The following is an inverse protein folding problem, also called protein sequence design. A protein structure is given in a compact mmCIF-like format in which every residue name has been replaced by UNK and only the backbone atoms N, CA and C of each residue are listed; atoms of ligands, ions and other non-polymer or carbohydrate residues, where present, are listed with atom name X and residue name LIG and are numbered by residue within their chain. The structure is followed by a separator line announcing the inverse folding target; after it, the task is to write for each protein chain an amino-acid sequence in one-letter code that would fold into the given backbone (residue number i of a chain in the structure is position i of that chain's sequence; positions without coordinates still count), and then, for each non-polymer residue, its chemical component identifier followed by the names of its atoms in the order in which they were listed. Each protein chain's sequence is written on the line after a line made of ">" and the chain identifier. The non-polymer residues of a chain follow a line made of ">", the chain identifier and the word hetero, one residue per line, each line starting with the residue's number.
data_IF_352784823951
#
_entry.id   IF_352784823951
#
_cell.length_a   1.000
_cell.length_b   1.000
_cell.length_c   1.000
_cell.angle_alpha   90.00
_cell.angle_beta   90.00
_cell.angle_gamma   90.00
#
_symmetry.space_group_name_H-M   'P 1'
#
loop_
_entity.id
_entity.type
_entity.pdbx_description
1 polymer ?
#
# COMPACT_ATOMS: atom_id res chain seq x y z
N UNK A 1 1.30 24.31 -24.88
CA UNK A 1 2.11 23.13 -24.55
C UNK A 1 2.54 22.97 -23.60
N UNK A 2 2.25 22.06 -22.68
CA UNK A 2 2.82 22.11 -20.94
C UNK A 2 3.58 21.08 -20.92
N UNK A 3 4.68 22.14 -20.09
CA UNK A 3 6.32 21.98 -20.09
C UNK A 3 5.66 20.49 -18.97
N UNK A 4 6.67 19.42 -19.28
CA UNK A 4 6.62 18.30 -18.61
C UNK A 4 7.91 18.81 -16.93
N UNK A 5 7.12 18.40 -15.87
CA UNK A 5 7.69 19.26 -14.70
C UNK A 5 8.63 17.95 -13.66
N UNK A 6 8.45 16.78 -14.53
CA UNK A 6 9.30 15.67 -14.18
C UNK A 6 9.38 14.72 -15.20
N UNK A 7 11.33 14.72 -15.40
CA UNK A 7 11.91 14.26 -16.79
C UNK A 7 12.43 12.84 -16.02
N UNK A 8 11.78 11.54 -16.60
CA UNK A 8 11.72 10.18 -16.87
C UNK A 8 13.28 10.13 -17.49
N UNK A 9 14.55 9.50 -16.59
CA UNK A 9 15.70 9.03 -17.27
C UNK A 9 15.55 7.17 -16.75
N UNK A 10 15.52 6.22 -17.77
CA UNK A 10 15.74 4.82 -16.93
C UNK A 10 17.28 4.81 -17.42
N UNK A 11 17.79 4.07 -16.55
CA UNK A 11 18.45 3.23 -16.69
C UNK A 11 18.99 1.87 -17.43
N UNK A 12 19.65 1.34 -18.13
CA UNK A 12 19.55 0.49 -19.40
C UNK A 12 18.69 -1.09 -18.51
N UNK A 13 19.35 -1.21 -16.59
CA UNK A 13 18.59 -1.77 -16.26
C UNK A 13 17.31 -1.42 -15.67
N UNK A 14 17.05 -0.68 -15.40
CA UNK A 14 15.78 -0.17 -15.24
C UNK A 14 14.73 -0.07 -16.67
N UNK A 15 15.31 -0.18 -17.64
CA UNK A 15 13.95 -0.31 -18.70
C UNK A 15 14.49 -2.02 -19.18
N UNK A 16 15.11 -2.62 -18.75
CA UNK A 16 15.13 -3.96 -18.74
C UNK A 16 14.24 -4.74 -17.99
N UNK A 17 14.30 -4.21 -16.74
CA UNK A 17 13.06 -4.61 -15.88
C UNK A 17 11.26 -4.32 -16.04
N UNK A 18 11.49 -3.12 -16.41
CA UNK A 18 10.35 -2.75 -16.52
C UNK A 18 9.92 -3.61 -18.07
N UNK A 19 10.47 -3.03 -18.68
CA UNK A 19 10.10 -4.30 -20.21
C UNK A 19 9.99 -5.93 -20.14
N UNK A 20 10.70 -6.01 -18.82
CA UNK A 20 10.40 -8.15 -18.43
C UNK A 20 9.25 -7.67 -17.62
N UNK A 21 8.80 -7.00 -17.19
CA UNK A 21 7.34 -6.69 -16.29
C UNK A 21 6.15 -6.68 -17.21
N UNK A 22 6.59 -5.55 -18.12
CA UNK A 22 5.29 -5.93 -19.32
C UNK A 22 5.24 -7.02 -20.17
N UNK A 23 6.76 -7.51 -20.68
CA UNK A 23 6.34 -8.59 -21.16
C UNK A 23 5.85 -10.26 -20.70
N UNK A 24 5.91 -10.15 -19.41
CA UNK A 24 5.70 -11.46 -18.49
C UNK A 24 4.06 -11.63 -18.16
N UNK A 25 3.18 -10.25 -18.03
CA UNK A 25 1.86 -10.75 -18.12
C UNK A 25 1.07 -11.09 -16.55
N UNK A 26 2.33 -11.50 -15.95
CA UNK A 26 1.27 -12.39 -14.85
C UNK A 26 1.38 -11.66 -13.73
N UNK A 27 1.42 -9.71 -13.57
CA UNK A 27 1.78 -9.13 -12.02
C UNK A 27 0.58 -8.21 -12.33
N UNK A 28 0.51 -7.75 -11.38
CA UNK A 28 -1.05 -6.83 -10.69
C UNK A 28 -1.43 -5.75 -12.30
N UNK A 29 -2.10 -5.18 -12.78
CA UNK A 29 -2.61 -4.85 -13.88
C UNK A 29 -1.65 -3.20 -13.51
N UNK A 30 -2.38 -2.64 -12.29
CA UNK A 30 -1.52 -1.28 -12.22
C UNK A 30 -0.19 -0.99 -12.33
N UNK A 31 0.75 -2.77 -11.79
CA UNK A 31 2.03 -2.65 -11.79
C UNK A 31 2.37 -2.05 -13.74
N UNK A 32 1.83 -3.14 -14.51
CA UNK A 32 2.05 -3.60 -15.61
C UNK A 32 1.84 -2.17 -16.47
N UNK A 33 0.70 -1.15 -16.10
CA UNK A 33 0.20 0.37 -16.55
C UNK A 33 1.42 1.28 -16.21
N UNK A 34 1.37 0.77 -15.12
CA UNK A 34 2.87 2.02 -14.21
C UNK A 34 4.07 1.92 -14.97
N UNK A 35 4.77 0.50 -15.31
CA UNK A 35 6.08 0.56 -16.11
C UNK A 35 6.10 0.53 -17.73
N UNK A 36 4.54 0.58 -18.22
CA UNK A 36 4.40 1.24 -19.60
C UNK A 36 4.07 2.65 -19.48
N UNK A 37 3.32 3.06 -18.88
CA UNK A 37 3.53 4.91 -18.56
C UNK A 37 5.24 5.34 -18.77
N UNK A 38 6.00 4.54 -17.85
CA UNK A 38 7.73 5.60 -17.43
C UNK A 38 7.90 4.91 -18.52
N UNK A 39 8.19 3.23 -19.41
CA UNK A 39 8.71 2.96 -20.66
C UNK A 39 8.18 4.62 -22.36
N UNK A 40 7.25 4.64 -22.23
CA UNK A 40 6.69 5.66 -22.90
C UNK A 40 7.21 7.58 -22.14
N UNK A 41 7.21 7.47 -20.99
CA UNK A 41 7.84 8.88 -20.52
C UNK A 41 9.28 8.92 -20.99
N UNK A 42 10.35 8.04 -20.83
CA UNK A 42 11.28 8.18 -20.26
C UNK A 42 12.40 8.68 -21.81
N UNK A 43 13.40 9.43 -21.31
CA UNK A 43 13.94 10.63 -22.50
C UNK A 43 14.75 9.96 -23.24
N UNK A 44 15.16 8.52 -22.99
CA UNK A 44 16.01 7.70 -23.89
C UNK A 44 14.88 7.16 -24.54
N UNK A 45 13.70 6.99 -24.67
CA UNK A 45 13.10 6.28 -25.40
C UNK A 45 12.23 6.81 -26.22
N UNK A 46 10.31 6.13 -25.91
CA UNK A 46 9.55 7.21 -26.82
C UNK A 46 9.63 8.96 -26.67
N UNK A 47 10.17 8.84 -25.28
CA UNK A 47 9.49 10.48 -24.51
C UNK A 47 8.36 10.90 -25.27
N UNK A 48 7.16 9.96 -25.18
CA UNK A 48 6.05 10.73 -25.27
C UNK A 48 5.34 11.78 -24.12
N UNK A 49 4.75 12.95 -24.78
CA UNK A 49 4.05 13.94 -23.71
C UNK A 49 3.32 13.30 -22.99
N UNK A 50 3.11 13.72 -21.67
CA UNK A 50 2.10 13.27 -21.05
C UNK A 50 0.32 13.43 -20.86
N UNK A 51 -0.01 13.91 -22.17
CA UNK A 51 -1.03 13.91 -22.32
C UNK A 51 -1.46 13.08 -23.40
N UNK A 52 -0.55 12.74 -23.94
CA UNK A 52 -0.15 11.64 -25.21
C UNK A 52 -0.20 9.95 -24.38
N UNK A 53 0.96 9.62 -23.71
CA UNK A 53 0.64 8.74 -22.98
C UNK A 53 -0.80 8.76 -22.09
N UNK A 54 -1.17 9.42 -21.57
CA UNK A 54 -3.08 9.46 -20.82
C UNK A 54 -3.96 8.92 -21.92
N UNK A 55 -3.81 9.38 -23.09
CA UNK A 55 -4.58 8.92 -24.42
C UNK A 55 -3.87 7.28 -24.51
N UNK A 56 -2.85 6.93 -24.85
CA UNK A 56 -2.29 5.76 -25.17
C UNK A 56 -2.81 4.52 -24.05
N UNK A 57 -2.56 4.99 -23.04
CA UNK A 57 -3.37 4.11 -21.86
C UNK A 57 -4.39 4.25 -21.43
N UNK A 58 -5.36 4.99 -22.31
CA UNK A 58 -6.95 5.14 -21.81
C UNK A 58 -7.00 5.59 -19.80
N UNK A 59 -5.83 6.39 -19.43
CA UNK A 59 -5.87 6.67 -17.94
C UNK A 59 -5.74 8.17 -17.95
N UNK A 60 -6.20 8.51 -16.56
CA UNK A 60 -5.92 10.23 -16.41
C UNK A 60 -4.73 11.04 -16.23
N UNK A 61 -4.89 12.32 -16.76
CA UNK A 61 -3.32 12.83 -16.62
C UNK A 61 -2.36 12.44 -15.06
N UNK A 62 -3.23 13.17 -14.04
CA UNK A 62 -3.38 12.62 -13.16
C UNK A 62 -2.32 11.54 -12.68
N UNK A 63 -2.61 10.51 -13.12
CA UNK A 63 -1.75 9.49 -13.16
C UNK A 63 -0.44 8.95 -13.89
N UNK A 64 -0.47 9.56 -15.02
CA UNK A 64 0.93 9.51 -15.51
C UNK A 64 1.58 10.60 -14.82
N UNK A 65 1.10 12.00 -14.13
CA UNK A 65 2.33 12.87 -13.53
C UNK A 65 2.77 12.31 -12.13
N UNK A 66 1.74 11.72 -11.47
CA UNK A 66 1.69 11.58 -10.30
C UNK A 66 2.96 9.47 -10.56
N UNK A 67 2.94 9.14 -11.43
CA UNK A 67 3.64 8.06 -11.73
C UNK A 67 4.96 8.45 -12.29
N UNK A 68 5.13 9.47 -12.91
CA UNK A 68 6.59 9.97 -13.37
C UNK A 68 6.99 10.38 -12.26
N UNK A 69 6.45 11.64 -11.21
CA UNK A 69 6.72 12.36 -10.31
C UNK A 69 7.23 11.01 -9.44
N UNK A 70 6.65 9.84 -8.98
CA UNK A 70 6.91 9.18 -8.10
C UNK A 70 8.16 8.41 -8.35
N UNK A 71 8.29 7.97 -9.49
CA UNK A 71 9.58 7.22 -10.17
C UNK A 71 10.83 8.21 -10.12
N UNK A 72 11.29 9.32 -9.99
CA UNK A 72 11.83 10.06 -10.24
C UNK A 72 12.41 10.53 -8.62
N UNK A 73 11.36 10.30 -8.28
CA UNK A 73 11.38 10.81 -6.45
C UNK A 73 12.17 9.72 -5.86
N UNK A 74 11.83 8.53 -6.00
CA UNK A 74 11.46 7.49 -4.88
C UNK A 74 11.84 6.13 -5.64
N UNK A 75 12.21 6.60 -7.09
CA UNK A 75 12.92 5.14 -7.89
C UNK A 75 12.00 3.94 -8.29
N UNK A 76 11.93 2.97 -8.72
CA UNK A 76 10.75 1.85 -9.97
C UNK A 76 10.37 0.98 -8.93
N UNK A 77 10.39 0.69 -7.97
CA UNK A 77 9.89 -0.51 -6.74
C UNK A 77 9.72 0.18 -5.54
N UNK A 78 8.56 0.89 -5.84
CA UNK A 78 7.12 1.76 -4.47
C UNK A 78 6.53 0.40 -4.38
N UNK A 79 7.11 -0.97 -3.75
CA UNK A 79 5.98 -2.14 -3.37
C UNK A 79 5.15 -1.56 -2.63
N UNK A 80 3.11 -1.57 -3.25
CA UNK A 80 2.49 -1.03 -2.57
C UNK A 80 2.37 -1.80 -0.90
N UNK A 81 2.28 -1.12 0.55
CA UNK A 81 2.42 -1.70 1.71
C UNK A 81 0.71 -2.00 1.28
N UNK A 82 -0.09 -3.34 1.36
CA UNK A 82 -1.55 -3.50 1.86
C UNK A 82 -1.63 -3.22 3.36
N UNK A 83 -2.26 -1.88 4.28
CA UNK A 83 -2.50 -1.85 5.05
C UNK A 83 -4.24 -2.05 5.13
N UNK A 84 -4.24 -2.63 6.33
CA UNK A 84 -6.27 -3.01 6.89
C UNK A 84 -6.20 -2.34 8.04
N UNK A 85 -7.00 -1.54 8.13
CA UNK A 85 -7.54 -1.18 9.30
C UNK A 85 -8.63 -0.89 9.32
N UNK A 86 -9.56 -0.76 10.85
CA UNK A 86 -10.60 -0.92 11.12
C UNK A 86 -11.25 0.65 11.12
N UNK A 87 -12.48 1.20 10.19
CA UNK A 87 -13.07 1.94 9.93
C UNK A 87 -13.63 3.14 10.79
N UNK A 88 -12.72 3.66 11.77
CA UNK A 88 -12.74 4.57 12.59
C UNK A 88 -12.38 5.45 11.64
N UNK A 89 -13.16 7.10 12.08
CA UNK A 89 -12.90 8.63 11.53
C UNK A 89 -11.56 8.85 11.08
N UNK A 90 -10.79 8.71 12.12
CA UNK A 90 -9.27 9.12 12.29
C UNK A 90 -8.62 8.08 11.73
N UNK A 91 -8.91 6.88 10.91
CA UNK A 91 -8.02 6.58 10.37
C UNK A 91 -8.08 6.69 8.45
N UNK A 92 -7.99 8.27 8.59
CA UNK A 92 -8.41 8.75 6.90
C UNK A 92 -6.31 9.20 6.41
N UNK A 93 -6.06 9.42 5.06
CA UNK A 93 -5.00 9.81 4.53
C UNK A 93 -4.58 11.00 4.86
N UNK A 94 -6.13 12.21 5.72
CA UNK A 94 -5.22 13.37 6.56
C UNK A 94 -4.43 13.07 7.53
N UNK A 95 -4.88 12.29 8.22
CA UNK A 95 -3.49 12.11 9.52
C UNK A 95 -2.60 11.70 9.19
N UNK A 96 -2.35 11.40 8.06
CA UNK A 96 -0.47 11.70 7.35
C UNK A 96 -0.26 12.43 7.22
N UNK A 97 -1.02 13.36 6.99
CA UNK A 97 -0.72 15.46 6.85
C UNK A 97 -0.28 15.66 8.24
N UNK A 98 -1.37 15.24 9.08
CA UNK A 98 -1.52 15.62 10.28
C UNK A 98 -0.17 15.87 11.27
N UNK A 99 -0.10 14.46 10.86
CA UNK A 99 1.33 13.72 11.24
C UNK A 99 2.79 13.92 11.29
N UNK A 100 3.23 14.03 9.83
CA UNK A 100 4.29 13.87 9.08
C UNK A 100 4.33 15.05 8.10
N UNK A 101 5.52 15.39 7.70
CA UNK A 101 5.40 16.87 6.69
C UNK A 101 4.65 16.43 5.41
N UNK A 102 4.27 17.48 4.20
CA UNK A 102 3.48 17.27 3.18
C UNK A 102 4.27 16.16 2.49
N UNK A 103 6.02 16.81 2.41
CA UNK A 103 6.64 15.51 1.37
C UNK A 103 6.41 14.16 2.04
N UNK A 104 7.16 13.96 3.17
CA UNK A 104 6.91 12.30 3.82
C UNK A 104 5.50 11.71 3.85
N UNK A 105 3.95 12.50 3.97
CA UNK A 105 2.82 12.35 4.26
C UNK A 105 2.54 12.27 2.66
N UNK A 106 2.97 12.67 1.73
CA UNK A 106 2.29 11.83 0.25
C UNK A 106 3.65 10.74 0.06
N UNK A 107 4.98 10.63 0.08
CA UNK A 107 5.43 9.61 0.08
C UNK A 107 4.63 8.35 0.80
N UNK A 108 4.31 8.35 2.09
CA UNK A 108 3.69 7.27 2.78
C UNK A 108 2.26 6.75 2.14
N UNK A 109 1.66 7.70 1.75
CA UNK A 109 0.23 7.63 0.93
C UNK A 109 0.20 6.90 -0.10
N UNK A 110 1.60 7.44 -0.49
CA UNK A 110 1.98 6.89 -2.08
C UNK A 110 2.44 5.23 -2.07
N UNK A 111 2.87 4.91 -0.94
CA UNK A 111 3.51 3.64 -0.49
C UNK A 111 2.08 3.06 -0.07
N UNK A 112 0.92 3.36 0.66
CA UNK A 112 0.17 2.87 0.99
C UNK A 112 -1.04 2.10 0.64
N UNK A 113 -1.80 1.31 0.16
CA UNK A 113 -3.00 0.92 -0.18
C UNK A 113 -3.53 0.27 1.49
N UNK A 114 -4.73 1.42 1.41
CA UNK A 114 -5.75 1.72 2.75
C UNK A 114 -6.78 0.84 2.29
N UNK A 115 -7.01 -0.72 2.83
CA UNK A 115 -8.38 -1.29 2.85
C UNK A 115 -8.92 -1.20 4.19
N UNK A 116 -10.07 -0.78 4.46
CA UNK A 116 -10.95 -0.48 5.71
C UNK A 116 -11.48 -1.90 5.98
N UNK A 117 -12.03 -2.45 7.26
CA UNK A 117 -13.14 -2.91 7.95
C UNK A 117 -14.26 -2.84 7.51
N UNK A 118 -15.08 -3.67 7.39
CA UNK A 118 -16.36 -3.10 7.02
C UNK A 118 -16.93 -2.30 8.25
N UNK A 119 -18.24 -1.53 8.46
CA UNK A 119 -19.01 -1.30 10.01
C UNK A 119 -19.33 -1.79 10.55
N UNK A 120 -19.05 -2.24 11.74
CA UNK A 120 -19.21 -3.42 12.48
C UNK A 120 -18.40 -4.40 12.14
N UNK A 121 -17.76 -4.34 11.96
CA UNK A 121 -16.53 -5.79 11.36
C UNK A 121 -15.31 -5.80 11.88
N UNK A 122 -15.67 -5.41 13.42
CA UNK A 122 -14.13 -5.42 14.57
C UNK A 122 -13.90 -7.05 13.94
N UNK A 123 -14.32 -7.45 14.39
CA UNK A 123 -14.17 -9.48 13.99
C UNK A 123 -13.03 -9.48 13.44
N UNK A 124 -13.08 -8.59 11.91
CA UNK A 124 -12.04 -9.18 11.21
C UNK A 124 -10.61 -8.31 11.39
N UNK A 125 -10.65 -7.72 12.56
CA UNK A 125 -9.32 -6.68 12.78
C UNK A 125 -7.98 -7.44 13.28
N UNK A 126 -7.13 -7.54 12.61
CA UNK A 126 -5.99 -8.23 12.68
C UNK A 126 -5.37 -7.49 14.20
N UNK A 127 -5.32 -6.06 14.06
CA UNK A 127 -4.85 -5.41 15.74
C UNK A 127 -5.20 -5.88 16.79
N UNK A 128 -6.69 -6.19 16.91
CA UNK A 128 -7.26 -6.39 17.98
C UNK A 128 -7.10 -8.16 18.75
N UNK A 129 -6.61 -8.52 17.56
CA UNK A 129 -6.39 -10.17 17.27
C UNK A 129 -4.68 -10.32 17.87
N UNK A 130 -4.01 -9.56 17.66
CA UNK A 130 -2.51 -9.56 18.20
C UNK A 130 -2.76 -8.95 19.23
N UNK A 131 -3.23 -7.50 19.82
CA UNK A 131 -3.95 -7.64 21.45
C UNK A 131 -4.52 -8.06 22.37
N UNK A 132 -5.09 -8.94 21.51
CA UNK A 132 -5.77 -10.14 22.40
C UNK A 132 -4.81 -10.96 23.24
N UNK A 133 -3.87 -11.60 21.76
CA UNK A 133 -2.62 -12.78 21.79
C UNK A 133 -1.72 -12.30 22.86
N UNK A 134 -1.27 -10.50 23.09
CA UNK A 134 -0.24 -9.74 23.83
C UNK A 134 -1.12 -9.88 25.10
N UNK A 135 -2.33 -9.86 25.24
CA UNK A 135 -3.05 -10.07 26.62
C UNK A 135 -3.00 -11.71 26.97
N UNK A 136 -3.07 -12.52 26.47
CA UNK A 136 -3.24 -14.02 27.08
C UNK A 136 -2.20 -14.55 26.77
N UNK A 137 -1.01 -13.62 26.55
CA UNK A 137 0.50 -14.39 26.75
C UNK A 137 1.69 -14.10 27.17
N UNK A 138 1.15 -12.51 27.58
CA UNK A 138 2.62 -11.85 28.34
C UNK A 138 1.60 -11.15 29.40
N UNK A 139 0.05 -10.26 29.21
CA UNK A 139 -0.31 -9.54 30.21
C UNK A 139 -1.12 -10.19 31.19
N UNK A 140 -1.35 -11.37 30.96
CA UNK A 140 -2.37 -12.28 32.19
C UNK A 140 -1.77 -12.07 33.59
N UNK A 141 -1.08 -11.30 34.09
CA UNK A 141 -0.49 -10.94 35.34
C UNK A 141 -0.38 -9.64 35.65
N UNK A 142 -0.44 -9.10 36.90
CA UNK A 142 -0.10 -7.90 37.24
C UNK A 142 1.28 -7.41 37.29
N UNK A 143 1.64 -6.29 36.38
CA UNK A 143 3.03 -6.16 36.20
C UNK A 143 2.97 -4.63 37.05
N UNK A 144 3.71 -4.48 37.92
CA UNK A 144 3.32 -3.45 38.24
C UNK A 144 4.05 -1.63 38.42
N UNK A 145 5.58 -2.15 37.47
CA UNK A 145 6.25 -1.44 36.89
C UNK A 145 6.16 -1.28 35.56
N UNK A 146 5.87 0.33 35.23
CA UNK A 146 5.80 0.16 33.82
C UNK A 146 7.11 -0.12 33.12
N UNK A 147 8.66 0.10 33.23
CA UNK A 147 9.54 -0.06 32.57
C UNK A 147 9.66 -1.90 32.85
N UNK A 148 9.45 -2.21 33.69
CA UNK A 148 9.00 -3.78 33.80
C UNK A 148 8.00 -4.03 32.60
N UNK A 149 6.78 -3.55 32.46
CA UNK A 149 5.83 -3.78 31.48
C UNK A 149 6.43 -3.70 30.00
N UNK A 150 7.13 -2.57 29.66
CA UNK A 150 7.74 -2.25 28.87
C UNK A 150 8.58 -3.45 27.98
N UNK A 151 9.66 -3.37 29.35
CA UNK A 151 10.47 -4.94 28.85
C UNK A 151 9.98 -6.17 28.22
N UNK A 152 9.30 -6.56 29.15
CA UNK A 152 8.34 -7.43 29.05
C UNK A 152 7.05 -7.37 27.65
N UNK A 153 6.84 -6.47 27.11
CA UNK A 153 5.98 -6.49 25.58
C UNK A 153 6.78 -6.30 25.02
N UNK A 154 8.07 -5.59 24.70
CA UNK A 154 9.32 -5.48 23.89
C UNK A 154 9.30 -6.99 23.08
N UNK A 155 9.61 -7.81 24.21
CA UNK A 155 9.91 -9.19 24.34
C UNK A 155 9.52 -9.94 23.66
N UNK A 156 7.76 -9.74 24.25
CA UNK A 156 7.03 -10.87 23.30
C UNK A 156 6.50 -9.97 21.80
N UNK A 157 7.14 -8.99 21.69
CA UNK A 157 7.11 -8.35 19.99
C UNK A 157 8.13 -9.13 19.35
N UNK A 158 9.14 -8.66 19.27
CA UNK A 158 10.56 -9.31 18.88
C UNK A 158 10.60 -11.00 18.83
N UNK A 159 9.54 -12.00 19.73
CA UNK A 159 9.76 -13.38 19.32
C UNK A 159 8.42 -13.27 18.36
N UNK A 160 7.64 -12.70 18.70
CA UNK A 160 6.61 -12.74 17.51
C UNK A 160 6.91 -12.42 16.18
N UNK A 161 7.62 -11.41 16.03
CA UNK A 161 7.96 -10.49 15.00
C UNK A 161 9.09 -11.48 14.27
N UNK A 162 9.51 -12.40 15.23
CA UNK A 162 10.82 -13.65 14.42
C UNK A 162 10.11 -14.77 14.25
N UNK A 163 9.26 -14.87 14.78
CA UNK A 163 8.35 -16.18 14.12
C UNK A 163 8.19 -16.03 13.12
N UNK A 164 7.54 -14.68 12.46
CA UNK A 164 6.87 -14.03 11.03
C UNK A 164 5.48 -14.56 11.08
N UNK A 165 4.56 -14.85 12.08
CA UNK A 165 3.44 -15.82 11.76
C UNK A 165 2.32 -14.88 11.31
N UNK A 166 2.25 -15.32 9.92
CA UNK A 166 0.74 -14.80 9.30
C UNK A 166 -0.25 -15.10 9.88
N UNK A 167 -1.47 -13.96 9.86
CA UNK A 167 -2.74 -14.41 9.78
C UNK A 167 -2.98 -15.38 8.70
N UNK A 168 -3.50 -16.78 8.83
CA UNK A 168 -4.41 -17.59 8.30
C UNK A 168 -5.99 -17.44 8.42
N UNK A 169 -6.07 -16.65 7.10
CA UNK A 169 -7.61 -16.05 6.82
C UNK A 169 -8.84 -17.27 6.16
N UNK A 170 -9.25 -17.92 7.28
CA UNK A 170 -10.65 -18.52 6.91
C UNK A 170 -12.13 -17.90 6.51
N UNK A 171 -11.88 -16.80 6.77
CA UNK A 171 -12.68 -16.11 5.85
C UNK A 171 -12.70 -15.87 4.24
N UNK A 172 -13.42 -16.24 3.60
CA UNK A 172 -13.60 -16.20 2.26
C UNK A 172 -14.60 -15.18 1.84
N UNK A 173 -14.07 -14.67 0.19
CA UNK A 173 -15.15 -13.75 -0.69
C UNK A 173 -16.23 -14.32 -0.90
N UNK A 174 -16.39 -15.92 -0.45
CA UNK A 174 -17.74 -16.26 -1.33
C UNK A 174 -18.64 -16.30 0.46
N UNK A 175 -17.73 -16.34 1.63
CA UNK A 175 -18.94 -16.17 3.02
C UNK A 175 -19.05 -14.57 3.25
N UNK A 176 -18.34 -13.61 2.68
CA UNK A 176 -18.70 -12.59 2.59
C UNK A 176 -19.58 -11.82 1.53
N UNK A 177 -20.08 -12.30 0.91
CA UNK A 177 -20.95 -12.36 -0.05
C UNK A 177 -22.58 -12.75 0.60
N UNK A 178 -22.30 -14.00 1.11
CA UNK A 178 -23.46 -14.44 2.04
C UNK A 178 -23.85 -13.49 3.76
N UNK A 179 -22.35 -13.19 4.33
CA UNK A 179 -22.38 -12.74 5.50
C UNK A 179 -22.78 -11.12 5.18
N UNK A 180 -22.42 -10.18 4.43
CA UNK A 180 -22.47 -9.46 4.12
C UNK A 180 -23.01 -8.83 2.56
N UNK A 181 -24.08 -9.91 2.65
CA UNK A 181 -24.90 -9.32 1.32
C UNK A 181 -25.77 -7.87 1.07
N UNK A 182 -25.84 -7.02 2.32
CA UNK A 182 -26.22 -5.45 2.08
C UNK A 182 -25.05 -5.03 1.55
N UNK A 183 -23.82 -5.02 1.38
CA UNK A 183 -22.99 -4.46 1.31
C UNK A 183 -22.48 -4.79 -0.43
N UNK A 184 -23.26 -5.88 -0.48
CA UNK A 184 -23.21 -6.32 -2.72
C UNK A 184 -24.63 -5.74 -3.06
N UNK A 185 -24.60 -5.05 -4.09
CA UNK A 185 -25.80 -5.05 -4.75
C UNK A 185 -26.46 -6.22 -5.79
N UNK A 186 -27.66 -6.02 -5.65
CA UNK A 186 -28.18 -7.20 -6.46
C UNK A 186 -28.46 -6.82 -7.84
N UNK A 187 -27.48 -7.11 -8.53
CA UNK A 187 -27.44 -6.72 -10.16
C UNK A 187 -29.28 -7.51 -10.59
#
# INVERSE_FOLDING_TARGET
>A
MGTRKYIVTLTSEERERLTKLVSGGQDKAYRIKHANILLAADEHGSHLPSQEIARVFSCHFNTVTEVCQRFVQQGPETTKVILICDNLNTHKIASLYEAFSPVEAKRLRDRLEIHYTPKHGSWLNVAEIELSLLTRQCLRRRIAEIDRLRQETRGWVQRRNAGQKSVDWQFTSKDARVKLKRLYPQS
#
